data_IF_275209254879
#
_entry.id   IF_275209254879
#
_cell.length_a   1.000
_cell.length_b   1.000
_cell.length_c   1.000
_cell.angle_alpha   90.00
_cell.angle_beta   90.00
_cell.angle_gamma   90.00
#
_symmetry.space_group_name_H-M   'P 1'
#
loop_
_entity.id
_entity.type
_entity.pdbx_description
1 polymer ?
#
# COMPACT_ATOMS: atom_id res chain seq x y z
N UNK A 1 -53.19 33.60 -7.72
CA UNK A 1 -53.35 34.00 -6.46
C UNK A 1 -52.50 33.60 -5.59
N UNK A 2 -51.57 34.15 -5.46
CA UNK A 2 -51.43 35.63 -4.26
C UNK A 2 -51.35 35.28 -3.32
N UNK A 3 -50.60 34.89 -2.33
CA UNK A 3 -50.19 35.74 -1.02
C UNK A 3 -49.46 34.58 -0.32
N UNK A 4 -48.30 35.08 0.07
CA UNK A 4 -47.82 36.22 1.02
C UNK A 4 -47.57 36.00 2.28
N UNK A 5 -46.19 35.47 2.81
CA UNK A 5 -46.48 35.65 4.93
C UNK A 5 -46.47 37.25 5.22
N UNK A 6 -46.14 37.19 7.11
CA UNK A 6 -44.87 37.35 7.37
C UNK A 6 -44.71 36.68 8.71
N UNK A 7 -43.54 36.02 9.30
CA UNK A 7 -42.68 37.00 9.76
C UNK A 7 -43.05 37.83 11.05
N UNK A 8 -42.51 37.42 12.48
CA UNK A 8 -42.11 38.00 13.67
C UNK A 8 -41.26 37.81 14.34
N UNK A 9 -39.79 38.49 14.12
CA UNK A 9 -38.69 38.62 14.96
C UNK A 9 -38.81 38.36 16.48
N UNK A 10 -38.07 37.76 17.80
CA UNK A 10 -37.84 38.22 18.72
C UNK A 10 -36.32 37.92 19.26
N UNK A 11 -35.98 39.47 18.88
CA UNK A 11 -34.31 39.60 19.84
C UNK A 11 -34.80 39.20 21.33
N UNK A 12 -33.78 38.77 21.84
CA UNK A 12 -33.97 39.05 23.28
C UNK A 12 -31.89 38.79 23.47
N UNK A 13 -31.53 40.22 24.23
CA UNK A 13 -30.47 40.82 24.76
C UNK A 13 -30.61 40.44 26.14
N UNK A 14 -29.73 39.76 26.52
CA UNK A 14 -28.91 39.81 28.24
C UNK A 14 -28.01 39.99 28.45
N UNK A 15 -27.50 41.39 28.61
CA UNK A 15 -26.42 41.85 28.97
C UNK A 15 -26.34 41.60 30.69
N UNK A 16 -25.07 41.17 31.35
CA UNK A 16 -25.30 41.29 32.98
C UNK A 16 -23.46 41.56 33.23
N UNK A 17 -23.20 42.20 33.61
CA UNK A 17 -22.24 42.47 33.78
C UNK A 17 -21.15 42.36 35.19
N UNK A 18 -20.16 42.22 35.22
CA UNK A 18 -18.89 42.51 36.19
C UNK A 18 -19.21 41.77 37.39
N UNK A 19 -17.70 41.59 37.79
CA UNK A 19 -17.21 41.96 38.82
C UNK A 19 -15.79 41.81 39.21
N UNK A 20 -15.09 42.25 38.64
CA UNK A 20 -13.54 42.93 38.91
C UNK A 20 -13.31 42.45 40.73
N UNK A 21 -12.13 42.08 40.77
CA UNK A 21 -11.15 41.98 41.45
C UNK A 21 -9.83 41.94 40.63
N UNK A 22 -9.29 43.00 40.50
CA UNK A 22 -7.82 43.45 40.81
C UNK A 22 -6.74 42.87 41.63
N UNK A 23 -5.96 42.38 40.80
CA UNK A 23 -4.37 42.14 41.41
C UNK A 23 -3.45 42.27 40.44
N UNK A 24 -3.02 43.31 39.93
CA UNK A 24 -1.55 44.06 40.04
C UNK A 24 -0.17 42.93 38.74
N UNK A 25 -0.12 43.76 37.90
CA UNK A 25 0.81 43.30 36.86
C UNK A 25 0.90 44.36 35.47
N UNK A 26 2.25 45.38 35.82
CA UNK A 26 2.17 46.32 34.80
C UNK A 26 2.51 46.11 32.98
N UNK A 27 2.22 46.96 32.27
CA UNK A 27 2.86 46.46 30.77
C UNK A 27 3.68 46.48 30.25
N UNK A 28 4.35 45.43 29.86
CA UNK A 28 5.85 45.24 28.90
C UNK A 28 4.83 45.03 26.99
N UNK A 29 5.70 46.35 26.44
CA UNK A 29 5.50 45.87 25.11
C UNK A 29 6.07 45.02 24.61
N UNK A 30 5.61 44.26 23.52
CA UNK A 30 5.72 43.36 22.20
C UNK A 30 7.20 44.18 21.95
N UNK A 31 8.52 43.37 22.53
CA UNK A 31 9.65 42.79 21.86
C UNK A 31 9.88 42.39 20.77
N UNK A 32 10.20 42.77 19.76
CA UNK A 32 10.21 42.03 18.33
C UNK A 32 11.86 41.81 18.81
N UNK A 33 11.76 40.50 18.44
CA UNK A 33 12.93 39.92 18.56
C UNK A 33 14.18 40.04 17.53
N UNK A 34 15.04 40.57 17.61
CA UNK A 34 16.09 40.24 16.60
C UNK A 34 15.90 39.35 15.72
N UNK A 35 16.59 39.42 14.52
CA UNK A 35 16.82 38.04 13.41
C UNK A 35 18.19 37.81 13.73
N UNK A 36 17.93 36.48 14.94
CA UNK A 36 18.92 36.05 15.14
C UNK A 36 19.24 34.93 14.52
N UNK A 37 20.37 35.10 13.60
CA UNK A 37 21.50 34.47 13.13
C UNK A 37 20.88 32.38 13.08
N UNK A 38 21.48 31.97 11.55
CA UNK A 38 20.97 30.73 11.56
C UNK A 38 22.37 30.23 12.47
N UNK A 39 22.39 29.67 13.55
CA UNK A 39 23.92 28.61 14.27
C UNK A 39 24.03 27.63 13.28
N UNK A 40 25.29 27.98 12.62
CA UNK A 40 26.42 27.21 11.95
C UNK A 40 26.08 25.00 12.62
N UNK A 41 25.57 25.33 13.35
CA UNK A 41 25.37 24.00 13.97
C UNK A 41 24.10 23.34 13.11
N UNK A 42 22.78 24.35 13.10
CA UNK A 42 21.84 23.61 11.88
C UNK A 42 21.76 23.72 10.46
N UNK A 43 23.45 24.06 10.05
CA UNK A 43 23.50 23.71 8.77
C UNK A 43 24.02 22.79 8.31
N UNK A 44 24.52 22.32 9.38
CA UNK A 44 25.30 20.72 9.44
C UNK A 44 24.10 19.76 9.38
N UNK A 45 22.49 19.68 9.96
CA UNK A 45 21.91 19.14 10.64
C UNK A 45 21.00 18.59 9.33
N UNK A 46 21.10 19.43 8.53
CA UNK A 46 20.24 18.98 7.18
C UNK A 46 21.16 18.85 6.06
N UNK A 47 22.51 18.21 6.28
CA UNK A 47 23.46 18.05 5.53
C UNK A 47 23.94 16.40 5.56
N UNK A 48 22.83 15.47 6.54
CA UNK A 48 23.67 13.92 6.08
C UNK A 48 23.21 13.22 5.02
N UNK A 49 24.88 13.63 3.90
CA UNK A 49 25.03 12.90 2.74
C UNK A 49 24.06 12.00 2.42
N UNK A 50 23.10 12.46 1.45
CA UNK A 50 22.32 11.68 0.72
C UNK A 50 23.20 9.80 0.10
N UNK A 51 22.75 9.26 1.05
CA UNK A 51 23.53 8.30 0.80
C UNK A 51 23.29 7.94 -0.71
N UNK A 52 24.90 7.72 -1.15
CA UNK A 52 24.30 7.81 -3.06
C UNK A 52 23.61 6.75 -3.09
N UNK A 53 22.55 7.09 -4.26
CA UNK A 53 21.76 6.34 -4.61
C UNK A 53 22.10 4.90 -5.49
N UNK A 54 23.44 5.02 -6.12
CA UNK A 54 23.74 3.64 -6.25
C UNK A 54 24.27 2.73 -5.19
N UNK A 55 23.58 2.67 -4.14
CA UNK A 55 23.91 1.98 -3.18
C UNK A 55 22.26 1.51 -3.06
N UNK A 56 21.78 0.21 -3.25
CA UNK A 56 20.07 -0.62 -3.48
C UNK A 56 20.53 -1.91 -2.21
N UNK A 57 19.35 -1.77 -1.08
CA UNK A 57 19.20 -2.73 -0.31
C UNK A 57 17.59 -3.27 -1.04
N UNK A 58 17.71 -4.35 -0.99
CA UNK A 58 16.48 -5.12 -1.62
C UNK A 58 16.44 -5.75 -0.49
N UNK A 59 14.97 -5.58 0.91
CA UNK A 59 14.28 -6.56 1.17
C UNK A 59 13.63 -7.28 0.72
N UNK A 60 13.39 -8.85 0.22
CA UNK A 60 12.82 -9.84 -0.29
C UNK A 60 12.25 -10.75 0.24
N UNK A 61 11.05 -11.84 0.12
CA UNK A 61 11.33 -12.80 0.67
C UNK A 61 11.76 -13.98 -0.48
N UNK A 62 12.85 -14.29 -0.36
CA UNK A 62 13.56 -15.38 -1.01
C UNK A 62 13.25 -16.37 -1.25
N UNK A 63 13.03 -16.69 0.41
CA UNK A 63 12.85 -18.15 1.08
C UNK A 63 11.44 -18.80 0.24
N UNK A 64 10.32 -17.84 0.21
CA UNK A 64 8.90 -18.06 -0.45
C UNK A 64 8.88 -18.78 -2.03
N UNK A 65 10.01 -18.31 -2.75
CA UNK A 65 9.90 -18.68 -4.08
C UNK A 65 9.05 -17.73 -4.88
N UNK A 66 8.16 -16.99 -4.44
CA UNK A 66 7.02 -16.16 -5.27
C UNK A 66 8.30 -14.92 -5.54
N UNK A 67 8.98 -14.75 -5.10
CA UNK A 67 9.61 -13.02 -5.61
C UNK A 67 11.02 -13.51 -6.72
N UNK A 68 11.15 -15.12 -7.04
CA UNK A 68 12.31 -15.04 -8.09
C UNK A 68 12.45 -14.35 -9.42
N UNK A 69 11.13 -13.40 -9.68
CA UNK A 69 12.03 -12.73 -11.06
C UNK A 69 12.25 -11.55 -10.24
N UNK A 70 12.10 -11.01 -9.32
CA UNK A 70 12.96 -9.71 -8.87
C UNK A 70 13.92 -9.72 -8.30
N UNK A 71 14.30 -10.85 -7.66
CA UNK A 71 15.24 -11.66 -6.89
C UNK A 71 16.24 -11.61 -8.61
N UNK A 72 16.26 -12.29 -9.42
CA UNK A 72 16.58 -12.31 -10.70
C UNK A 72 16.83 -11.13 -11.57
N UNK A 73 15.93 -9.94 -11.39
CA UNK A 73 16.49 -8.84 -12.09
C UNK A 73 17.37 -7.85 -11.19
N UNK A 74 17.00 -8.08 -9.83
CA UNK A 74 18.72 -7.69 -9.02
C UNK A 74 19.72 -8.51 -9.40
N UNK A 75 19.93 -9.25 -9.07
CA UNK A 75 21.43 -9.96 -9.89
C UNK A 75 21.45 -9.70 -10.68
N UNK A 76 20.77 -9.72 -11.72
CA UNK A 76 21.16 -9.78 -13.29
C UNK A 76 21.50 -7.73 -13.66
N UNK A 77 20.96 -6.86 -12.59
CA UNK A 77 21.64 -5.84 -12.73
C UNK A 77 23.30 -5.62 -11.55
N UNK A 78 23.07 -5.92 -10.99
CA UNK A 78 24.60 -6.17 -10.14
C UNK A 78 25.81 -6.71 -10.95
N UNK A 79 25.48 -7.98 -11.83
CA UNK A 79 26.17 -8.30 -12.97
C UNK A 79 26.39 -6.83 -13.82
N UNK A 80 25.18 -6.45 -14.66
CA UNK A 80 25.13 -5.29 -16.06
C UNK A 80 25.63 -4.36 -14.95
N UNK A 81 25.56 -3.86 -14.42
CA UNK A 81 26.18 -2.38 -13.78
C UNK A 81 27.36 -2.56 -12.51
N UNK A 82 28.06 -3.34 -13.30
CA UNK A 82 28.99 -4.03 -11.76
C UNK A 82 29.98 -3.12 -11.75
N UNK A 83 30.40 -2.06 -10.62
CA UNK A 83 31.22 -0.90 -9.98
C UNK A 83 30.65 0.39 -10.64
N UNK A 84 29.14 0.49 -10.91
CA UNK A 84 28.33 1.79 -11.09
C UNK A 84 27.48 1.28 -9.71
N UNK A 85 26.70 0.03 -9.25
CA UNK A 85 25.43 0.12 -8.48
C UNK A 85 26.34 -0.90 -7.37
N UNK A 86 25.58 -1.19 -5.85
CA UNK A 86 25.97 -2.22 -4.95
C UNK A 86 24.44 -2.54 -4.76
N UNK A 87 23.99 -3.72 -5.48
CA UNK A 87 23.05 -4.25 -4.82
C UNK A 87 23.26 -5.09 -3.74
N UNK A 88 22.55 -5.40 -2.51
CA UNK A 88 22.23 -6.17 -1.30
C UNK A 88 20.90 -6.43 -1.59
N UNK A 89 20.58 -8.39 -1.28
CA UNK A 89 19.54 -8.84 -1.28
C UNK A 89 19.28 -9.49 -0.18
N UNK A 90 18.54 -8.79 1.01
CA UNK A 90 17.94 -9.05 2.11
C UNK A 90 16.82 -10.30 2.22
N UNK A 91 16.94 -11.85 2.39
CA UNK A 91 16.12 -12.41 3.10
C UNK A 91 15.12 -12.35 3.96
N UNK A 92 14.08 -11.66 4.29
CA UNK A 92 13.14 -11.65 5.59
C UNK A 92 12.27 -12.95 5.08
N UNK A 93 11.81 -13.78 4.83
CA UNK A 93 11.87 -15.10 3.96
C UNK A 93 11.92 -16.03 5.62
N UNK A 94 13.36 -16.21 5.62
CA UNK A 94 13.47 -17.57 6.37
C UNK A 94 13.45 -17.09 7.83
N UNK A 95 13.34 -16.37 8.97
CA UNK A 95 13.46 -16.19 9.93
C UNK A 95 14.50 -15.97 10.73
N UNK A 96 15.35 -15.83 10.04
CA UNK A 96 16.80 -15.12 10.20
C UNK A 96 17.12 -13.89 10.82
N UNK A 97 18.57 -13.73 10.18
CA UNK A 97 19.29 -12.20 10.44
C UNK A 97 18.37 -11.10 9.42
N UNK A 98 18.48 -11.92 8.26
CA UNK A 98 17.48 -10.72 7.55
C UNK A 98 15.90 -10.53 7.39
N UNK A 99 15.37 -11.04 8.35
CA UNK A 99 14.37 -10.89 9.11
C UNK A 99 14.40 -10.21 10.72
N UNK A 100 15.57 -10.07 11.05
CA UNK A 100 15.42 -9.05 11.86
C UNK A 100 16.29 -7.88 11.70
N UNK A 101 16.25 -7.29 10.11
CA UNK A 101 17.60 -6.43 9.82
C UNK A 101 15.94 -5.52 9.02
N UNK A 102 15.17 -6.56 8.17
CA UNK A 102 13.66 -5.84 7.66
C UNK A 102 12.87 -5.50 9.02
N UNK A 103 13.02 -6.06 10.27
CA UNK A 103 11.82 -4.98 11.02
C UNK A 103 12.61 -4.28 11.84
N UNK A 104 14.05 -4.19 11.78
CA UNK A 104 14.84 -2.78 12.33
C UNK A 104 14.79 -1.71 11.38
N UNK A 105 14.49 -1.50 9.82
CA UNK A 105 14.13 -0.68 9.00
C UNK A 105 12.73 -0.26 8.87
N UNK A 106 11.90 -0.69 10.08
CA UNK A 106 10.67 -0.44 10.50
C UNK A 106 9.25 -0.79 8.80
N UNK A 107 10.08 -1.86 8.09
CA UNK A 107 9.25 -2.22 6.98
C UNK A 107 8.19 -3.04 7.27
N UNK A 108 6.91 -2.78 6.75
CA UNK A 108 5.97 -4.23 7.04
C UNK A 108 5.66 -4.73 5.64
N UNK A 109 6.71 -4.21 4.85
CA UNK A 109 6.33 -5.45 3.53
C UNK A 109 7.81 -5.89 3.06
N UNK A 110 8.29 -6.36 1.52
CA UNK A 110 9.02 -6.33 0.55
C UNK A 110 9.42 -4.76 -0.01
N UNK A 111 10.35 -4.70 0.38
CA UNK A 111 10.87 -3.18 -0.23
C UNK A 111 12.01 -3.04 -0.84
N UNK A 112 12.48 -2.15 -1.74
CA UNK A 112 13.69 -2.01 -2.72
C UNK A 112 14.05 -0.86 -2.28
N UNK A 113 15.05 -0.11 -1.24
CA UNK A 113 15.58 0.77 -0.54
C UNK A 113 16.90 1.43 -1.74
N UNK A 114 16.32 2.18 -2.50
CA UNK A 114 17.86 3.15 -3.36
C UNK A 114 18.46 4.38 -2.50
N UNK A 115 19.44 4.23 -1.75
CA UNK A 115 20.03 5.04 -0.82
C UNK A 115 19.35 4.79 0.48
N UNK A 116 18.79 6.02 0.66
CA UNK A 116 17.83 6.03 2.17
C UNK A 116 16.11 5.77 1.55
N UNK A 117 15.69 5.79 0.23
CA UNK A 117 14.55 6.53 -0.11
C UNK A 117 14.30 4.84 -0.51
N UNK A 118 12.31 4.56 -0.81
CA UNK A 118 11.86 3.42 -1.40
C UNK A 118 11.12 4.44 -2.24
N UNK A 119 11.22 5.46 -2.66
CA UNK A 119 10.16 6.61 -3.22
C UNK A 119 11.47 7.13 -4.41
N UNK A 120 11.19 7.06 -5.37
CA UNK A 120 12.27 6.89 -6.51
C UNK A 120 11.54 7.88 -7.59
N UNK A 121 12.32 9.07 -8.32
CA UNK A 121 12.02 9.21 -9.54
C UNK A 121 12.89 9.84 -11.10
N UNK A 122 12.50 9.82 -11.78
CA UNK A 122 13.55 9.47 -12.82
C UNK A 122 12.99 10.10 -14.31
N UNK A 123 13.72 11.22 -14.87
CA UNK A 123 13.23 11.02 -16.55
C UNK A 123 13.33 10.31 -17.68
N UNK A 124 12.09 9.65 -17.79
CA UNK A 124 11.76 8.79 -19.08
C UNK A 124 10.83 9.67 -20.20
N UNK A 125 11.91 9.77 -21.81
CA UNK A 125 11.31 10.12 -22.50
C UNK A 125 10.59 11.73 -22.31
N UNK A 126 11.14 12.71 -21.59
CA UNK A 126 10.75 13.65 -21.80
C UNK A 126 9.55 13.96 -20.50
N UNK A 127 9.25 13.25 -19.80
CA UNK A 127 8.04 12.59 -18.80
C UNK A 127 8.86 12.22 -17.48
N UNK A 128 8.72 13.24 -16.37
CA UNK A 128 8.95 12.57 -15.14
C UNK A 128 8.18 11.88 -14.58
N UNK A 129 8.75 10.40 -14.05
CA UNK A 129 8.00 9.14 -13.62
C UNK A 129 8.99 9.15 -12.08
N UNK A 130 7.52 8.69 -11.37
CA UNK A 130 8.03 8.33 -9.35
C UNK A 130 7.61 7.01 -9.52
N UNK A 131 7.59 6.11 -8.58
CA UNK A 131 7.74 4.73 -8.29
C UNK A 131 8.30 4.76 -6.55
N UNK A 132 7.29 3.99 -6.32
CA UNK A 132 7.50 3.96 -4.65
C UNK A 132 7.65 2.12 -4.70
N UNK A 133 8.92 1.74 -4.25
CA UNK A 133 9.25 0.34 -4.68
C UNK A 133 8.59 -0.18 -2.68
N UNK A 134 7.57 -0.32 -2.67
CA UNK A 134 6.79 -1.08 -2.10
C UNK A 134 6.37 -1.88 -1.95
N UNK A 135 6.15 -3.21 -1.45
CA UNK A 135 5.24 -4.04 -1.73
C UNK A 135 6.00 -4.61 -2.97
N UNK A 136 5.75 -6.28 -2.93
CA UNK A 136 5.91 -6.54 -4.93
C UNK A 136 5.42 -6.26 -5.96
N UNK A 137 6.08 -6.81 -7.17
CA UNK A 137 5.44 -6.00 -8.45
C UNK A 137 4.44 -6.19 -8.65
N UNK A 138 3.45 -5.80 -8.91
CA UNK A 138 1.84 -5.60 -9.57
C UNK A 138 0.98 -5.05 -8.92
N UNK A 139 1.59 -4.23 -7.43
CA UNK A 139 1.19 -3.66 -6.26
C UNK A 139 0.90 -2.21 -6.83
N UNK A 140 2.10 -1.50 -6.60
CA UNK A 140 2.14 -0.04 -6.97
C UNK A 140 3.43 0.63 -8.01
N UNK A 141 3.92 -0.80 -8.88
CA UNK A 141 5.36 -0.65 -9.90
C UNK A 141 5.32 -1.82 -10.06
N UNK A 142 5.74 -1.93 -11.30
CA UNK A 142 6.05 -2.95 -12.12
C UNK A 142 6.98 -3.09 -12.78
N UNK A 143 8.00 -4.41 -13.51
CA UNK A 143 9.14 -5.21 -13.24
C UNK A 143 9.78 -4.13 -14.14
N UNK A 144 9.12 -3.78 -15.19
CA UNK A 144 9.82 -2.80 -15.77
C UNK A 144 10.47 -1.59 -15.21
N UNK A 145 9.46 -1.14 -14.52
CA UNK A 145 9.71 0.19 -13.67
C UNK A 145 10.95 -0.23 -12.47
N UNK A 146 11.65 -1.18 -11.89
CA UNK A 146 12.40 -1.49 -11.35
C UNK A 146 13.64 -1.71 -12.45
N UNK A 147 13.62 -2.28 -13.42
CA UNK A 147 14.74 -1.71 -15.05
C UNK A 147 14.76 -0.40 -14.93
N UNK A 148 14.00 0.13 -15.32
CA UNK A 148 14.45 1.01 -15.66
C UNK A 148 15.06 2.49 -14.68
N UNK A 149 14.86 1.81 -13.36
CA UNK A 149 15.15 2.65 -11.58
C UNK A 149 16.47 2.30 -11.68
N UNK A 150 16.92 1.00 -11.93
CA UNK A 150 18.26 0.64 -11.91
C UNK A 150 19.21 1.23 -12.66
N UNK A 151 18.54 1.02 -13.87
CA UNK A 151 19.56 2.10 -15.45
C UNK A 151 19.45 3.04 -14.94
N UNK A 152 18.41 3.92 -14.59
CA UNK A 152 18.76 5.64 -14.22
C UNK A 152 19.58 5.49 -12.91
N UNK A 153 19.41 4.65 -12.12
CA UNK A 153 20.85 4.69 -10.93
C UNK A 153 21.57 4.63 -11.02
N UNK A 154 22.35 3.88 -12.26
CA UNK A 154 23.37 3.03 -12.47
C UNK A 154 24.21 4.99 -13.81
N UNK A 155 23.22 5.59 -14.34
CA UNK A 155 23.54 6.57 -14.82
C UNK A 155 23.86 7.77 -14.06
N UNK A 156 23.33 7.58 -12.54
CA UNK A 156 23.25 8.74 -11.73
C UNK A 156 22.24 9.68 -12.25
N UNK A 157 20.88 9.26 -13.00
CA UNK A 157 19.89 10.00 -12.92
C UNK A 157 18.60 10.09 -12.11
N UNK A 158 18.61 9.09 -10.88
CA UNK A 158 17.75 8.76 -10.28
C UNK A 158 17.79 9.50 -9.13
N UNK A 159 16.46 10.43 -8.64
CA UNK A 159 16.13 11.04 -7.86
C UNK A 159 15.58 10.63 -6.27
N UNK A 160 14.93 11.28 -5.38
CA UNK A 160 14.15 10.82 -4.20
C UNK A 160 12.93 11.41 -4.95
N UNK A 161 11.63 10.60 -5.15
CA UNK A 161 10.49 11.16 -5.78
C UNK A 161 10.01 12.23 -3.96
N UNK A 162 8.97 13.10 -4.87
CA UNK A 162 8.12 13.68 -3.82
C UNK A 162 6.92 13.20 -3.36
N UNK A 163 6.30 13.43 -2.55
CA UNK A 163 4.89 13.17 -2.17
C UNK A 163 3.66 13.18 -2.89
N UNK A 164 4.23 14.64 -3.50
CA UNK A 164 2.88 14.30 -4.33
C UNK A 164 3.36 13.94 -5.67
N UNK A 165 4.36 13.51 -6.53
CA UNK A 165 4.59 12.87 -7.47
C UNK A 165 3.99 11.27 -7.57
N UNK A 166 4.80 10.35 -6.26
CA UNK A 166 3.86 9.57 -5.82
C UNK A 166 2.34 9.09 -5.30
N UNK A 167 1.65 10.64 -5.22
CA UNK A 167 0.49 10.18 -5.07
C UNK A 167 0.02 10.64 -6.41
N UNK A 168 0.36 11.32 -7.04
CA UNK A 168 -0.06 11.76 -8.60
C UNK A 168 0.05 10.56 -10.03
N UNK A 169 0.75 9.37 -9.27
CA UNK A 169 0.47 8.15 -9.91
C UNK A 169 -1.09 8.04 -10.53
N UNK A 170 -1.13 7.59 -11.81
CA UNK A 170 -2.52 6.87 -12.13
C UNK A 170 -2.40 5.52 -11.55
N UNK A 171 -3.80 4.78 -11.35
CA UNK A 171 -3.97 3.70 -10.66
C UNK A 171 -3.60 2.83 -12.43
N UNK A 172 -3.28 1.73 -12.12
CA UNK A 172 -2.54 1.03 -12.88
C UNK A 172 -4.13 0.79 -13.93
N UNK A 173 -4.16 0.14 -14.82
CA UNK A 173 -5.50 -0.11 -15.97
C UNK A 173 -5.97 -0.97 -15.12
N UNK A 174 -6.92 -1.21 -15.55
CA UNK A 174 -8.00 -2.31 -15.27
C UNK A 174 -7.82 -3.42 -15.55
N UNK A 175 -7.40 -4.83 -14.54
CA UNK A 175 -6.96 -5.87 -14.95
C UNK A 175 -8.63 -6.41 -14.21
N UNK A 176 -9.11 -7.31 -15.54
CA UNK A 176 -9.98 -8.34 -15.41
C UNK A 176 -9.42 -9.42 -14.38
N UNK A 177 -10.05 -9.71 -13.35
CA UNK A 177 -9.54 -10.55 -11.82
C UNK A 177 -10.23 -12.05 -12.36
N UNK A 178 -11.16 -11.82 -13.30
CA UNK A 178 -12.33 -13.12 -13.84
C UNK A 178 -12.44 -14.27 -12.54
N UNK A 179 -12.81 -13.48 -11.32
CA UNK A 179 -12.79 -13.74 -10.10
C UNK A 179 -13.96 -14.81 -10.43
N UNK A 180 -13.83 -16.19 -9.54
CA UNK A 180 -15.40 -17.25 -9.65
C UNK A 180 -15.48 -17.68 -8.40
N UNK A 181 -16.71 -18.64 -8.09
CA UNK A 181 -16.83 -19.25 -6.67
C UNK A 181 -17.14 -20.99 -7.99
N UNK A 182 -16.15 -22.10 -6.87
CA UNK A 182 -15.98 -23.03 -7.02
C UNK A 182 -16.87 -23.86 -6.20
N UNK A 183 -17.17 -25.35 -6.15
CA UNK A 183 -17.78 -26.08 -4.80
C UNK A 183 -19.14 -26.33 -4.76
N UNK A 184 -19.73 -26.31 -3.23
CA UNK A 184 -20.96 -26.47 -2.91
C UNK A 184 -21.18 -26.23 -1.74
N UNK A 185 -22.69 -26.43 -1.39
CA UNK A 185 -22.69 -26.05 0.12
C UNK A 185 -22.29 -26.40 1.52
N UNK A 186 -21.23 -27.30 1.22
CA UNK A 186 -20.36 -27.65 2.31
C UNK A 186 -18.84 -27.02 2.44
N UNK A 187 -18.62 -26.62 0.97
CA UNK A 187 -16.89 -26.73 0.89
C UNK A 187 -16.98 -25.79 -0.12
N UNK A 188 -16.53 -24.47 -0.35
CA UNK A 188 -16.06 -23.59 -1.52
C UNK A 188 -15.06 -23.10 -1.46
N UNK A 189 -14.47 -22.62 -3.08
CA UNK A 189 -13.72 -21.83 -3.16
C UNK A 189 -13.66 -20.29 -4.19
N UNK A 190 -13.32 -19.57 -3.66
CA UNK A 190 -13.10 -18.35 -4.64
C UNK A 190 -11.45 -18.54 -5.65
N UNK A 191 -11.70 -18.72 -6.57
CA UNK A 191 -10.70 -18.78 -7.94
C UNK A 191 -10.48 -17.37 -8.22
N UNK A 192 -9.74 -16.40 -8.49
CA UNK A 192 -8.83 -15.31 -9.07
C UNK A 192 -7.64 -15.48 -9.98
N UNK A 193 -8.24 -15.09 -11.06
CA UNK A 193 -7.25 -15.07 -12.40
C UNK A 193 -6.94 -16.91 -12.50
N UNK A 194 -7.91 -17.91 -12.14
CA UNK A 194 -7.82 -19.18 -12.13
C UNK A 194 -6.76 -19.64 -11.35
N UNK A 195 -6.34 -19.05 -10.09
CA UNK A 195 -5.64 -19.77 -8.86
C UNK A 195 -7.25 -19.63 -7.92
N UNK A 196 -6.71 -20.46 -7.01
CA UNK A 196 -7.55 -21.08 -5.92
C UNK A 196 -6.77 -19.88 -4.84
N UNK A 197 -7.78 -18.57 -4.60
CA UNK A 197 -6.95 -17.32 -3.52
C UNK A 197 -7.89 -17.94 -1.96
N UNK A 198 -8.84 -18.71 -1.75
CA UNK A 198 -9.64 -18.81 -0.42
C UNK A 198 -10.63 -20.34 -0.42
N UNK A 199 -10.16 -20.69 0.64
CA UNK A 199 -11.38 -22.07 0.54
C UNK A 199 -12.48 -21.77 1.70
N UNK A 200 -13.37 -21.60 2.11
CA UNK A 200 -14.36 -21.69 3.21
C UNK A 200 -15.23 -22.71 3.04
N UNK A 201 -15.46 -23.06 4.67
CA UNK A 201 -16.21 -24.52 5.22
C UNK A 201 -16.90 -24.24 6.12
N UNK A 202 -17.53 -23.32 6.31
CA UNK A 202 -18.52 -22.97 7.39
C UNK A 202 -19.70 -21.99 6.51
N UNK A 203 -20.81 -22.02 7.27
CA UNK A 203 -21.79 -21.08 6.81
C UNK A 203 -21.42 -19.67 7.49
N UNK A 204 -21.78 -18.51 6.98
CA UNK A 204 -22.24 -17.65 7.69
C UNK A 204 -23.45 -16.67 7.51
N UNK A 205 -24.26 -16.53 8.35
CA UNK A 205 -25.70 -16.14 8.65
C UNK A 205 -26.36 -17.06 7.70
N UNK A 206 -27.41 -16.45 7.06
CA UNK A 206 -28.16 -17.45 5.84
C UNK A 206 -27.20 -17.97 4.86
N UNK A 207 -26.28 -17.29 4.72
CA UNK A 207 -25.37 -17.96 3.73
C UNK A 207 -24.73 -19.15 3.28
N UNK A 208 -24.87 -20.17 2.47
CA UNK A 208 -23.90 -21.26 2.30
C UNK A 208 -22.47 -21.02 1.88
N UNK A 209 -21.41 -21.73 2.18
CA UNK A 209 -19.88 -21.73 1.59
C UNK A 209 -19.80 -21.23 0.30
N UNK A 210 -20.79 -22.00 -0.94
CA UNK A 210 -20.63 -21.70 -1.96
C UNK A 210 -21.48 -19.82 -2.24
N UNK A 211 -22.36 -19.76 -1.60
CA UNK A 211 -23.03 -18.49 -1.86
C UNK A 211 -21.89 -17.19 -0.93
N UNK A 212 -21.28 -17.60 0.10
CA UNK A 212 -20.15 -16.84 0.40
C UNK A 212 -19.42 -16.06 -0.58
N UNK A 213 -18.55 -17.52 -1.58
CA UNK A 213 -17.86 -17.47 -2.50
C UNK A 213 -18.12 -16.61 -3.83
N UNK A 214 -19.46 -16.62 -4.31
CA UNK A 214 -20.04 -16.15 -5.09
C UNK A 214 -20.12 -15.23 -4.77
N UNK A 215 -20.27 -14.45 -3.57
CA UNK A 215 -20.21 -13.24 -2.84
C UNK A 215 -19.45 -12.22 -3.22
N UNK A 216 -18.33 -12.87 -2.54
CA UNK A 216 -16.78 -12.06 -2.94
C UNK A 216 -16.18 -12.15 -3.93
N UNK A 217 -16.53 -13.54 -5.27
CA UNK A 217 -16.19 -13.07 -6.53
C UNK A 217 -16.74 -12.30 -7.32
N UNK A 218 -18.29 -12.23 -6.88
CA UNK A 218 -18.77 -10.99 -7.68
C UNK A 218 -18.19 -9.26 -7.05
N UNK A 219 -18.14 -8.87 -5.72
CA UNK A 219 -17.22 -8.18 -5.03
C UNK A 219 -16.10 -7.66 -5.98
N UNK A 220 -15.08 -8.86 -5.95
CA UNK A 220 -13.78 -8.37 -6.32
C UNK A 220 -13.60 -8.19 -7.69
N UNK A 221 -14.65 -9.02 -8.48
CA UNK A 221 -14.80 -9.02 -9.91
C UNK A 221 -15.78 -7.39 -10.30
N UNK A 222 -16.71 -6.73 -9.44
CA UNK A 222 -16.94 -4.93 -9.48
C UNK A 222 -16.21 -4.26 -9.15
N UNK A 223 -15.18 -4.43 -8.53
CA UNK A 223 -14.13 -3.45 -7.86
C UNK A 223 -13.01 -3.90 -9.04
N UNK A 224 -12.26 -4.53 -9.46
CA UNK A 224 -11.72 -4.51 -11.08
C UNK A 224 -11.86 -4.25 -11.93
N UNK A 225 -13.51 -4.03 -11.92
CA UNK A 225 -14.22 -3.00 -13.21
C UNK A 225 -13.47 -1.83 -13.96
N UNK A 226 -12.68 -1.13 -12.76
CA UNK A 226 -12.05 -0.19 -12.78
C UNK A 226 -10.73 0.18 -11.83
N UNK A 227 -9.89 1.00 -12.54
CA UNK A 227 -8.76 1.00 -12.28
C UNK A 227 -8.62 1.15 -10.51
N UNK A 228 -7.85 0.00 -10.41
CA UNK A 228 -7.74 -0.14 -8.65
C UNK A 228 -6.12 -0.74 -8.32
N UNK A 229 -5.76 -0.50 -7.30
CA UNK A 229 -4.53 -1.20 -6.86
C UNK A 229 -4.88 -2.37 -6.02
N UNK A 230 -3.78 -3.19 -5.79
CA UNK A 230 -3.82 -4.19 -4.85
C UNK A 230 -3.80 -3.96 -3.30
N UNK A 231 -2.47 -3.05 -3.19
CA UNK A 231 -2.26 -2.29 -1.82
C UNK A 231 -4.27 -1.75 -1.23
N UNK A 232 -5.07 -2.03 -1.83
CA UNK A 232 -6.77 -1.85 -1.23
C UNK A 232 -6.96 -3.16 -1.07
N UNK A 233 -6.93 -3.50 -1.14
CA UNK A 233 -7.17 -5.27 -0.56
C UNK A 233 -6.43 -5.21 1.44
N UNK A 234 -7.13 -4.78 2.51
CA UNK A 234 -6.94 -4.80 3.50
C UNK A 234 -8.26 -6.01 4.30
N UNK A 235 -7.72 -5.62 5.65
CA UNK A 235 -8.46 -6.28 6.68
C UNK A 235 -8.93 -5.43 7.54
N UNK A 236 -10.10 -5.78 8.53
CA UNK A 236 -10.17 -5.57 9.37
C UNK A 236 -11.26 -6.02 10.69
N UNK A 237 -10.66 -5.27 11.99
CA UNK A 237 -11.65 -6.17 13.31
C UNK A 237 -13.36 -5.97 12.29
N UNK A 238 -14.54 -6.63 12.81
CA UNK A 238 -15.91 -6.91 12.79
C UNK A 238 -16.49 -7.31 14.13
N UNK A 239 -17.94 -6.98 14.51
CA UNK A 239 -18.31 -7.57 15.51
C UNK A 239 -18.41 -9.06 15.44
N UNK A 240 -18.82 -9.55 13.87
CA UNK A 240 -18.62 -10.97 13.54
C UNK A 240 -17.29 -12.15 13.04
N UNK A 241 -16.42 -11.14 13.26
CA UNK A 241 -14.48 -11.53 13.15
C UNK A 241 -13.85 -10.79 12.27
N UNK A 242 -13.67 -11.20 11.78
CA UNK A 242 -12.80 -10.39 10.51
C UNK A 242 -12.94 -10.07 9.15
N UNK A 243 -12.97 -8.79 8.63
CA UNK A 243 -13.28 -8.39 7.64
C UNK A 243 -12.54 -8.17 6.38
N UNK A 244 -12.60 -9.05 5.03
CA UNK A 244 -11.67 -8.81 4.06
C UNK A 244 -12.28 -8.00 2.98
N UNK A 245 -11.18 -6.39 3.02
CA UNK A 245 -12.15 -5.77 2.17
C UNK A 245 -11.52 -5.03 1.10
N UNK A 246 -11.74 -4.58 -0.15
CA UNK A 246 -11.52 -3.87 -1.21
C UNK A 246 -12.30 -2.39 -1.47
N UNK A 247 -11.27 -1.38 -0.95
CA UNK A 247 -11.38 -0.28 -0.72
C UNK A 247 -12.52 -0.02 0.53
N UNK A 248 -13.91 0.32 0.93
CA UNK A 248 -14.93 0.39 1.22
C UNK A 248 -15.71 -0.75 0.84
N UNK A 249 -15.81 -1.65 0.54
CA UNK A 249 -16.46 -2.76 0.03
C UNK A 249 -16.24 -4.23 0.80
N UNK A 250 -16.87 -5.01 1.68
CA UNK A 250 -16.68 -5.91 2.57
C UNK A 250 -16.54 -7.49 1.34
N UNK A 251 -15.69 -7.66 0.69
CA UNK A 251 -15.17 -8.53 0.00
C UNK A 251 -16.00 -10.38 0.90
N UNK A 252 -15.44 -10.41 2.01
CA UNK A 252 -15.57 -11.79 2.98
C UNK A 252 -15.15 -11.25 4.72
N UNK A 253 -16.37 -12.07 5.46
CA UNK A 253 -15.88 -11.82 6.45
C UNK A 253 -15.75 -13.41 7.14
N UNK A 254 -13.95 -13.27 7.91
CA UNK A 254 -13.54 -14.55 8.36
C UNK A 254 -14.34 -14.22 9.50
N UNK A 255 -15.34 -15.95 10.30
CA UNK A 255 -16.26 -16.14 11.07
C UNK A 255 -15.37 -17.11 12.31
N UNK A 256 -15.71 -16.77 13.36
CA UNK A 256 -15.21 -18.11 14.49
C UNK A 256 -15.67 -19.65 13.55
N UNK A 257 -16.68 -19.65 12.59
CA UNK A 257 -16.41 -21.18 12.27
C UNK A 257 -16.06 -21.84 11.93
N UNK A 258 -15.44 -20.30 10.53
CA UNK A 258 -14.41 -20.62 9.78
C UNK A 258 -12.99 -20.77 10.44
N UNK A 259 -12.87 -20.60 11.33
CA UNK A 259 -11.30 -20.45 12.38
C UNK A 259 -11.60 -21.76 12.94
N UNK A 260 -12.41 -22.64 13.56
CA UNK A 260 -12.69 -23.66 14.03
C UNK A 260 -12.57 -24.97 13.26
N UNK A 261 -13.01 -24.68 11.79
CA UNK A 261 -13.03 -25.59 10.86
C UNK A 261 -11.10 -25.50 10.31
N UNK A 262 -11.05 -24.70 10.42
CA UNK A 262 -9.52 -24.56 9.81
C UNK A 262 -8.46 -25.13 11.15
N UNK A 263 -9.08 -25.05 12.75
CA UNK A 263 -8.12 -25.11 13.28
C UNK A 263 -6.94 -23.75 14.12
N UNK A 264 -7.68 -22.91 13.53
CA UNK A 264 -6.60 -21.46 13.23
C UNK A 264 -7.28 -19.88 14.16
N UNK A 265 -6.67 -19.29 14.48
CA UNK A 265 -7.14 -17.83 15.42
C UNK A 265 -8.14 -17.05 14.11
N UNK A 266 -9.04 -16.68 14.45
CA UNK A 266 -10.01 -15.63 13.40
C UNK A 266 -8.89 -14.71 12.26
N UNK A 267 -8.11 -14.23 13.38
CA UNK A 267 -6.68 -13.51 13.10
C UNK A 267 -6.14 -13.92 11.67
N UNK A 268 -5.43 -15.13 12.34
CA UNK A 268 -4.52 -15.62 11.22
C UNK A 268 -5.24 -16.06 10.43
N UNK A 269 -6.35 -16.65 10.19
CA UNK A 269 -7.28 -17.05 9.02
C UNK A 269 -7.54 -15.38 8.32
N UNK A 270 -8.05 -14.74 8.68
CA UNK A 270 -7.92 -13.71 7.72
C UNK A 270 -6.82 -13.08 7.13
N UNK A 271 -5.95 -12.95 8.21
CA UNK A 271 -4.28 -12.91 7.32
C UNK A 271 -3.77 -14.14 6.60
N UNK A 272 -4.06 -15.02 6.21
CA UNK A 272 -3.89 -16.15 5.23
C UNK A 272 -5.04 -15.80 3.71
N UNK A 273 -6.38 -15.54 4.36
CA UNK A 273 -7.32 -15.34 3.06
C UNK A 273 -6.94 -14.12 2.59
N UNK A 274 -6.83 -12.61 3.29
CA UNK A 274 -6.26 -11.46 2.71
C UNK A 274 -4.96 -11.98 1.66
N UNK A 275 -4.07 -12.57 2.10
CA UNK A 275 -2.90 -12.85 1.64
C UNK A 275 -3.04 -13.95 0.30
N UNK A 276 -3.45 -14.71 0.63
CA UNK A 276 -4.14 -15.82 -1.04
C UNK A 276 -5.20 -14.85 -1.48
N UNK A 277 -5.91 -13.79 -1.67
CA UNK A 277 -6.46 -12.91 -2.39
C UNK A 277 -5.73 -12.12 -2.95
N UNK A 278 -4.77 -11.35 -2.40
CA UNK A 278 -3.65 -10.43 -2.47
C UNK A 278 -2.84 -10.98 -3.49
N UNK A 279 -2.27 -12.24 -3.06
CA UNK A 279 -1.21 -12.87 -3.76
C UNK A 279 -1.64 -13.16 -5.37
N UNK A 280 -3.44 -13.63 -5.68
CA UNK A 280 -3.89 -13.91 -7.30
C UNK A 280 -4.30 -12.35 -7.58
N UNK A 281 -4.58 -11.67 -6.75
CA UNK A 281 -4.96 -10.15 -7.89
C UNK A 281 -3.54 -9.79 -8.33
N UNK A 282 -2.28 -9.83 -7.76
CA UNK A 282 -1.02 -9.38 -8.39
C UNK A 282 -0.63 -10.26 -9.50
N UNK A 283 -0.82 -11.87 -8.83
CA UNK A 283 -0.51 -12.40 -10.03
C UNK A 283 -1.39 -12.11 -11.49
N UNK A 284 -2.83 -11.76 -11.21
CA UNK A 284 -3.69 -11.11 -12.64
C UNK A 284 -3.37 -10.35 -13.34
N UNK A 285 -2.22 -9.14 -12.30
CA UNK A 285 -1.74 -8.13 -12.93
C UNK A 285 -0.84 -8.33 -13.80
N UNK A 286 0.29 -9.35 -13.21
CA UNK A 286 1.60 -9.61 -14.26
C UNK A 286 0.93 -10.35 -15.34
N UNK A 287 0.15 -11.46 -15.34
CA UNK A 287 -0.14 -12.16 -16.71
C UNK A 287 -1.24 -11.40 -17.37
N UNK A 288 -1.82 -10.40 -16.99
CA UNK A 288 -1.92 -9.16 -18.19
C UNK A 288 -1.17 -8.71 -18.87
N UNK A 289 -0.07 -8.68 -18.24
CA UNK A 289 1.30 -7.24 -18.82
C UNK A 289 1.72 -8.60 -20.05
N UNK A 290 2.21 -9.71 -19.34
CA UNK A 290 2.87 -10.57 -20.75
C UNK A 290 1.73 -10.61 -21.94
N UNK A 291 0.42 -10.99 -21.71
CA UNK A 291 -0.48 -10.74 -23.04
C UNK A 291 -0.34 -9.33 -23.76
N UNK A 292 -0.04 -8.21 -23.16
CA UNK A 292 -0.41 -7.12 -24.17
C UNK A 292 1.34 -7.25 -24.39
N UNK A 293 2.27 -7.60 -24.29
CA UNK A 293 3.59 -7.61 -24.40
C UNK A 293 3.76 -8.43 -26.02
N UNK A 294 2.81 -9.42 -26.20
CA UNK A 294 2.38 -10.31 -27.43
C UNK A 294 2.33 -9.56 -28.23
N UNK A 295 1.36 -8.94 -28.05
CA UNK A 295 0.18 -8.33 -28.88
C UNK A 295 1.01 -7.05 -29.77
N UNK A 296 1.94 -6.49 -29.15
CA UNK A 296 2.67 -5.46 -30.02
C UNK A 296 3.83 -5.84 -30.60
N UNK A 297 4.40 -6.97 -31.12
CA UNK A 297 5.56 -7.26 -31.58
C UNK A 297 4.73 -7.44 -33.72
#
# INVERSE_FOLDING_TARGET
MTKRAPCVCVLILSLATVALLHLTGCPSKQQTAPPDDIRPEELIRNAQPSSPTNRITAYVNVSSGCQTPTVNALKKASEEYAGKLEIEIVDFGDGGEGTARWKSSGLECMAIVFGADTGVAWDQAGQRKAVEFLMPPGFNWMMEDLEQALAAAADGRLEKATEEELAGQAPPEAVALKAKAEGDDKTARVIIAGMPAVEITAPAGDLSPIKRAEAAAKALNDWSSQPYKPAQVRTSKTPDGAAIAVKDQTVLVVTQADADAAGVSVEELAEQWHAGIRSAVVNANVAGDETKSSCSG
#
